data_IF_951477088320
#
_entry.id   IF_951477088320
#
_cell.length_a   1.000
_cell.length_b   1.000
_cell.length_c   1.000
_cell.angle_alpha   90.00
_cell.angle_beta   90.00
_cell.angle_gamma   90.00
#
_symmetry.space_group_name_H-M   'P 1'
#
loop_
_entity.id
_entity.type
_entity.pdbx_description
1 polymer ?
#
# COMPACT_ATOMS: atom_id res chain seq x y z
N UNK A 1 -24.40 17.18 0.76
CA UNK A 1 -24.67 16.22 1.51
C UNK A 1 -23.12 15.82 2.32
N UNK A 2 -23.22 15.35 3.59
CA UNK A 2 -21.97 14.73 3.53
C UNK A 2 -21.97 13.05 3.99
N UNK A 3 -20.82 13.10 3.72
CA UNK A 3 -19.78 12.08 3.42
C UNK A 3 -19.26 11.60 4.79
N UNK A 4 -19.14 10.63 5.20
CA UNK A 4 -18.21 10.14 6.32
C UNK A 4 -17.12 9.07 6.36
N UNK A 5 -15.94 9.47 5.40
CA UNK A 5 -15.35 8.34 5.02
C UNK A 5 -14.28 7.55 5.98
N UNK A 6 -14.43 8.22 6.95
CA UNK A 6 -14.28 7.61 8.46
C UNK A 6 -14.92 6.35 8.68
N UNK A 7 -16.18 6.37 8.81
CA UNK A 7 -17.44 5.32 9.22
C UNK A 7 -17.14 4.49 8.15
N UNK A 8 -16.97 4.46 6.65
CA UNK A 8 -16.92 4.00 5.41
C UNK A 8 -15.28 3.69 5.60
N UNK A 9 -13.92 3.85 6.19
CA UNK A 9 -13.23 2.85 6.19
C UNK A 9 -13.44 2.00 7.57
N UNK A 10 -14.36 2.70 8.27
CA UNK A 10 -13.98 1.40 9.36
C UNK A 10 -14.91 0.06 9.28
N UNK A 11 -16.05 0.09 8.08
CA UNK A 11 -16.73 -0.26 7.54
C UNK A 11 -16.05 -1.56 6.95
N UNK A 12 -15.51 -0.95 6.16
CA UNK A 12 -13.98 -1.69 5.36
C UNK A 12 -13.06 -2.40 5.62
N UNK A 13 -12.81 -2.22 7.00
CA UNK A 13 -11.56 -2.74 7.99
C UNK A 13 -12.26 -3.97 8.62
N UNK A 14 -13.64 -4.01 9.09
CA UNK A 14 -14.53 -4.97 9.80
C UNK A 14 -14.53 -5.76 8.58
N UNK A 15 -15.11 -6.06 7.15
CA UNK A 15 -14.91 -6.88 6.46
C UNK A 15 -13.76 -7.90 6.03
N UNK A 16 -12.66 -7.08 6.24
CA UNK A 16 -11.21 -7.14 5.61
C UNK A 16 -10.68 -7.97 6.70
N UNK A 17 -11.06 -7.76 7.95
CA UNK A 17 -10.85 -8.72 9.52
C UNK A 17 -11.73 -9.82 9.20
N UNK A 18 -12.91 -10.02 9.10
CA UNK A 18 -13.24 -11.39 8.29
C UNK A 18 -12.46 -12.44 7.19
N UNK A 19 -12.64 -11.43 6.08
CA UNK A 19 -12.15 -12.06 4.79
C UNK A 19 -10.20 -12.56 5.53
N UNK A 20 -9.86 -11.79 6.11
CA UNK A 20 -8.48 -12.04 6.50
C UNK A 20 -8.27 -13.77 7.36
N UNK A 21 -9.33 -13.26 7.92
CA UNK A 21 -9.68 -15.04 9.41
C UNK A 21 -9.88 -16.52 8.31
N UNK A 22 -10.48 -16.06 6.79
CA UNK A 22 -10.67 -17.43 5.72
C UNK A 22 -9.06 -17.66 4.96
N UNK A 23 -8.01 -16.44 4.95
CA UNK A 23 -6.77 -16.69 4.39
C UNK A 23 -5.77 -17.51 5.79
N UNK A 24 -5.51 -18.34 5.36
CA UNK A 24 -4.53 -19.10 6.43
C UNK A 24 -3.09 -18.97 5.99
N UNK A 25 -2.67 -18.49 4.73
CA UNK A 25 -1.61 -17.85 4.50
C UNK A 25 -0.71 -16.78 5.03
N UNK A 26 0.65 -16.80 5.50
CA UNK A 26 1.40 -15.53 6.25
C UNK A 26 0.77 -14.10 4.88
N UNK A 27 0.89 -13.02 5.16
CA UNK A 27 1.01 -11.97 4.48
C UNK A 27 1.83 -10.85 4.75
N UNK A 28 2.62 -10.39 4.36
CA UNK A 28 3.61 -9.77 4.37
C UNK A 28 3.67 -8.32 3.52
N UNK A 29 3.84 -7.36 4.50
CA UNK A 29 3.78 -5.69 3.63
C UNK A 29 5.36 -5.38 3.87
N UNK A 30 6.21 -4.92 3.25
CA UNK A 30 7.12 -4.20 2.78
C UNK A 30 7.17 -2.67 2.29
N UNK A 31 7.17 -1.67 3.02
CA UNK A 31 7.12 -0.38 2.60
C UNK A 31 8.81 0.22 3.15
N UNK A 32 8.88 0.59 1.70
CA UNK A 32 10.46 1.90 1.51
C UNK A 32 9.96 2.87 1.44
N UNK A 33 10.49 4.00 2.37
CA UNK A 33 10.27 4.80 2.72
C UNK A 33 11.86 5.72 2.65
N UNK A 34 11.57 6.57 2.07
CA UNK A 34 12.81 7.34 1.44
C UNK A 34 12.48 9.53 1.78
N UNK A 35 13.64 9.54 2.50
CA UNK A 35 13.59 10.95 3.32
C UNK A 35 12.96 10.55 4.93
N UNK A 36 12.96 11.72 5.30
CA UNK A 36 12.01 12.07 6.88
C UNK A 36 10.85 13.44 6.68
N UNK A 37 10.38 13.40 5.96
CA UNK A 37 9.00 14.05 5.80
C UNK A 37 8.15 14.15 6.33
N UNK A 38 7.52 15.15 7.49
CA UNK A 38 6.72 14.48 8.62
C UNK A 38 5.18 14.02 7.82
N UNK A 39 4.65 14.19 6.56
CA UNK A 39 3.60 13.84 6.08
C UNK A 39 3.52 12.36 5.37
N UNK A 40 5.11 12.09 5.32
CA UNK A 40 4.85 10.77 4.17
C UNK A 40 5.15 9.88 5.93
N UNK A 41 5.78 10.16 6.87
CA UNK A 41 5.59 9.36 8.47
C UNK A 41 4.53 9.09 8.69
N UNK A 42 3.14 9.77 8.58
CA UNK A 42 1.96 10.22 9.02
C UNK A 42 1.21 8.99 8.29
N UNK A 43 1.37 8.77 6.99
CA UNK A 43 0.95 7.97 6.07
C UNK A 43 1.21 6.54 6.13
N UNK A 44 2.81 6.29 6.22
CA UNK A 44 3.00 5.46 6.88
C UNK A 44 3.28 4.46 8.15
N UNK A 45 2.83 5.70 9.12
CA UNK A 45 1.84 5.05 10.47
C UNK A 45 0.89 4.38 10.41
N UNK A 46 -0.45 5.24 9.70
CA UNK A 46 -1.14 4.92 9.43
C UNK A 46 -1.50 3.30 8.47
N UNK A 47 -0.70 2.75 7.32
CA UNK A 47 -0.13 1.82 7.17
C UNK A 47 0.02 0.28 7.67
N UNK A 48 1.21 1.22 8.53
CA UNK A 48 1.21 0.34 10.02
C UNK A 48 0.39 -0.34 10.97
N UNK A 49 -0.66 0.64 11.63
CA UNK A 49 -1.50 0.33 12.17
C UNK A 49 -2.78 -0.39 11.29
N UNK A 50 -3.06 -0.18 10.29
CA UNK A 50 -3.84 -0.98 9.80
C UNK A 50 -3.28 -2.54 9.55
N UNK A 51 -2.15 -2.74 8.81
CA UNK A 51 -1.34 -3.85 9.10
C UNK A 51 -1.59 -4.62 9.65
N UNK A 52 -0.96 -3.93 11.14
CA UNK A 52 -1.07 -4.62 12.60
C UNK A 52 -2.84 -5.01 12.97
N UNK A 53 -3.81 -4.02 12.45
CA UNK A 53 -5.17 -4.88 13.10
C UNK A 53 -5.93 -5.86 11.86
N UNK A 54 -5.01 -5.81 10.97
CA UNK A 54 -5.69 -6.91 9.69
C UNK A 54 -4.45 -7.93 10.02
N UNK A 55 -3.77 -8.31 10.79
CA UNK A 55 -2.33 -9.34 11.39
C UNK A 55 -1.62 -9.67 9.82
N UNK A 56 -1.15 -8.87 9.17
CA UNK A 56 0.25 -8.76 8.63
C UNK A 56 1.41 -8.39 8.87
N UNK A 57 2.02 -8.83 8.20
CA UNK A 57 3.51 -8.23 8.94
C UNK A 57 3.97 -7.69 8.14
N UNK A 58 3.92 -6.43 8.73
CA UNK A 58 4.48 -5.48 8.17
C UNK A 58 5.79 -4.94 8.23
N UNK A 59 6.99 -4.59 7.41
CA UNK A 59 8.11 -4.15 7.07
C UNK A 59 8.28 -2.96 7.26
N UNK A 60 9.04 -1.80 7.61
CA UNK A 60 8.98 -0.37 7.17
C UNK A 60 10.91 -0.63 6.61
N UNK A 61 11.09 -0.11 5.60
CA UNK A 61 12.72 0.00 5.12
C UNK A 61 12.41 1.66 5.13
N UNK A 62 13.16 1.90 5.89
CA UNK A 62 13.23 3.32 5.90
C UNK A 62 14.44 4.09 6.21
N UNK A 63 14.89 4.70 4.50
CA UNK A 63 16.26 4.87 4.49
C UNK A 63 15.92 6.89 4.82
N UNK A 64 16.72 7.45 5.93
CA UNK A 64 16.69 8.87 5.96
C UNK A 64 17.54 9.49 5.06
N UNK A 65 18.35 9.35 4.26
CA UNK A 65 18.99 9.80 3.56
C UNK A 65 18.37 9.08 1.92
N UNK A 66 18.87 9.82 0.66
CA UNK A 66 18.36 9.18 -0.08
C UNK A 66 19.92 8.63 -0.93
N UNK A 67 19.66 6.93 -1.10
CA UNK A 67 20.48 6.38 -1.61
C UNK A 67 20.93 6.35 -3.12
N UNK A 68 21.98 6.20 -3.79
CA UNK A 68 21.79 5.76 -4.90
C UNK A 68 20.61 5.14 -5.59
N UNK A 69 20.50 4.81 -7.32
CA UNK A 69 19.71 3.97 -7.31
C UNK A 69 20.10 2.44 -7.15
N UNK A 70 21.17 2.10 -7.53
CA UNK A 70 21.30 0.54 -7.29
C UNK A 70 21.62 -0.20 -5.66
N UNK A 71 22.33 0.91 -4.99
CA UNK A 71 21.72 0.41 -4.00
C UNK A 71 20.12 0.48 -3.02
N UNK A 72 19.49 1.16 -3.47
CA UNK A 72 17.69 0.89 -3.46
C UNK A 72 17.49 -0.31 -4.10
N UNK A 73 17.62 -0.09 -5.47
CA UNK A 73 17.17 -1.56 -6.42
C UNK A 73 18.00 -2.68 -5.95
N UNK A 74 19.07 -2.59 -4.84
CA UNK A 74 19.68 -4.20 -4.21
C UNK A 74 18.64 -4.33 -3.11
N UNK A 75 18.19 -3.43 -2.14
CA UNK A 75 17.61 -3.69 -0.90
C UNK A 75 16.41 -3.71 -1.61
N UNK A 76 15.39 -3.41 -2.77
CA UNK A 76 14.16 -3.69 -3.23
C UNK A 76 14.12 -5.27 -3.05
N UNK A 77 15.30 -5.45 -4.90
CA UNK A 77 15.62 -6.82 -4.76
C UNK A 77 15.11 -7.74 -3.79
N UNK A 78 15.75 -7.60 -2.55
CA UNK A 78 16.17 -8.38 -1.22
C UNK A 78 14.50 -8.77 -0.86
N UNK A 79 13.67 -7.56 -0.89
CA UNK A 79 12.30 -8.02 -0.50
C UNK A 79 11.38 -8.51 -1.52
N UNK A 80 12.05 -8.37 -2.62
CA UNK A 80 11.11 -8.97 -3.85
C UNK A 80 11.43 -10.68 -3.66
N UNK A 81 12.63 -11.20 -3.77
CA UNK A 81 12.75 -12.31 -3.57
C UNK A 81 12.10 -12.79 -2.09
N UNK A 82 11.67 -12.50 -1.00
CA UNK A 82 11.34 -12.70 0.44
C UNK A 82 9.78 -13.55 0.96
N UNK A 83 10.23 -14.77 0.39
CA UNK A 83 8.88 -15.45 -0.08
C UNK A 83 7.85 -14.99 1.00
N UNK A 84 7.44 -15.06 2.49
CA UNK A 84 7.04 -13.90 3.82
C UNK A 84 6.53 -12.68 2.65
N UNK A 85 6.68 -11.81 1.47
CA UNK A 85 6.57 -10.23 2.04
C UNK A 85 5.64 -10.77 0.39
N UNK A 86 4.31 -10.42 0.37
CA UNK A 86 3.34 -10.79 -0.69
C UNK A 86 3.06 -9.41 -1.62
N UNK A 87 3.58 -7.84 -0.50
CA UNK A 87 3.24 -6.92 -1.29
C UNK A 87 4.33 -5.54 -0.65
N UNK A 88 4.20 -5.07 -1.98
CA UNK A 88 5.49 -4.03 -1.82
C UNK A 88 4.94 -2.81 -2.38
N UNK A 89 4.93 -1.72 -1.29
CA UNK A 89 4.81 -0.40 -1.69
C UNK A 89 6.07 0.45 -1.54
N UNK A 90 6.55 1.53 -2.27
CA UNK A 90 7.40 2.12 -2.80
C UNK A 90 6.78 3.61 -2.49
N UNK A 91 6.98 4.49 -0.81
CA UNK A 91 6.03 5.74 -0.87
C UNK A 91 7.02 7.10 -1.10
N UNK A 92 5.54 7.50 -1.85
CA UNK A 92 5.92 8.59 -2.63
C UNK A 92 5.81 9.79 -1.79
N UNK A 93 6.50 11.09 -2.23
CA UNK A 93 6.90 11.15 -3.32
C UNK A 93 8.58 10.79 -3.12
N UNK A 94 9.08 9.94 -3.84
CA UNK A 94 10.42 10.04 -3.99
C UNK A 94 11.09 11.39 -4.31
N UNK A 95 12.76 10.76 -3.87
CA UNK A 95 13.71 11.91 -4.21
C UNK A 95 13.71 12.04 -5.95
N UNK A 96 13.77 12.89 -6.33
CA UNK A 96 14.49 12.81 -8.00
C UNK A 96 14.92 12.00 -8.74
N UNK A 97 16.66 11.75 -7.81
CA UNK A 97 17.05 11.03 -8.51
C UNK A 97 16.67 9.56 -8.79
N UNK A 98 15.56 8.78 -7.63
CA UNK A 98 15.23 7.44 -7.66
C UNK A 98 13.84 7.78 -8.16
N UNK A 99 13.28 9.07 -8.97
CA UNK A 99 12.07 8.78 -9.42
C UNK A 99 11.69 8.77 -10.88
N UNK A 100 11.80 7.50 -11.31
CA UNK A 100 11.57 6.64 -12.28
C UNK A 100 10.73 5.87 -12.30
N UNK A 101 10.36 5.58 -13.54
CA UNK A 101 8.76 4.13 -13.87
C UNK A 101 9.51 2.87 -13.61
N UNK A 102 10.73 2.60 -14.10
CA UNK A 102 11.78 1.54 -14.36
C UNK A 102 11.76 1.29 -12.99
N UNK A 103 11.46 1.61 -11.94
CA UNK A 103 11.88 1.21 -10.47
C UNK A 103 10.93 0.06 -9.95
N UNK A 104 9.49 0.36 -11.07
CA UNK A 104 8.36 -0.75 -10.33
C UNK A 104 8.91 -1.89 -11.32
N UNK A 105 8.98 -2.13 -12.13
CA UNK A 105 9.61 -3.46 -13.29
C UNK A 105 10.58 -4.54 -12.35
N UNK A 106 11.68 -3.75 -11.32
CA UNK A 106 12.12 -4.82 -9.68
C UNK A 106 10.95 -5.34 -9.92
N UNK A 107 9.38 -5.12 -9.48
CA UNK A 107 8.76 -5.57 -8.65
C UNK A 107 8.11 -6.57 -9.70
N UNK A 108 7.64 -7.86 -8.86
CA UNK A 108 6.66 -8.45 -9.90
C UNK A 108 5.13 -8.17 -9.59
N UNK A 109 4.14 -8.26 -10.60
CA UNK A 109 2.81 -7.56 -10.87
C UNK A 109 2.39 -7.74 -9.58
N UNK A 110 2.38 -9.20 -9.17
CA UNK A 110 1.61 -9.83 -8.44
C UNK A 110 1.65 -9.04 -6.61
N UNK A 111 2.97 -8.66 -6.65
CA UNK A 111 3.93 -7.76 -5.40
C UNK A 111 3.48 -6.58 -5.48
N UNK A 112 3.26 -5.78 -6.81
CA UNK A 112 3.53 -4.34 -6.96
C UNK A 112 2.01 -4.26 -6.72
N UNK A 113 1.29 -3.64 -5.31
CA UNK A 113 -0.02 -3.70 -4.64
C UNK A 113 -0.70 -1.92 -5.00
N UNK A 114 0.09 -1.15 -5.66
CA UNK A 114 -0.20 0.06 -5.70
C UNK A 114 -0.72 0.63 -6.81
N UNK A 115 -0.77 -0.25 -7.76
CA UNK A 115 -1.04 -0.43 -9.47
C UNK A 115 -0.32 1.14 -10.26
N UNK A 116 1.28 0.81 -9.74
CA UNK A 116 2.24 2.11 -10.54
C UNK A 116 2.41 1.40 -11.96
N UNK A 117 3.05 -0.28 -12.20
CA UNK A 117 3.71 -1.02 -12.66
C UNK A 117 2.66 -0.97 -13.82
N UNK A 118 3.18 -0.89 -15.27
CA UNK A 118 2.33 -1.17 -16.38
C UNK A 118 1.60 -2.42 -17.01
N UNK A 119 0.87 -2.83 -16.74
CA UNK A 119 -0.20 -4.37 -17.06
C UNK A 119 -0.43 -5.02 -15.68
N UNK A 120 -0.44 -4.18 -14.30
CA UNK A 120 -0.81 -4.29 -13.20
C UNK A 120 -2.24 -4.36 -13.62
N UNK A 121 -3.30 -5.96 -12.28
CA UNK A 121 -4.62 -5.59 -12.08
C UNK A 121 -4.44 -4.97 -10.71
N UNK A 122 -4.00 -4.12 -9.76
CA UNK A 122 -4.16 -3.59 -9.01
C UNK A 122 -4.49 -1.70 -9.50
N UNK A 123 -5.70 -1.70 -9.07
CA UNK A 123 -6.26 -0.23 -8.92
C UNK A 123 -5.31 0.27 -8.27
N UNK A 124 -5.20 1.56 -8.60
CA UNK A 124 -4.21 2.86 -7.94
C UNK A 124 -5.10 3.31 -6.66
N UNK A 125 -4.64 3.22 -5.12
CA UNK A 125 -5.35 3.22 -3.93
C UNK A 125 -6.41 4.34 -3.82
N UNK A 126 -5.66 5.47 -4.63
CA UNK A 126 -6.46 6.99 -4.47
C UNK A 126 -7.98 6.48 -4.97
N UNK A 127 -7.70 6.59 -6.25
CA UNK A 127 -8.88 6.01 -7.08
C UNK A 127 -9.72 5.52 -6.83
N UNK A 128 -9.48 3.78 -5.99
CA UNK A 128 -10.03 3.10 -5.94
C UNK A 128 -10.80 3.34 -4.53
N UNK A 129 -10.37 4.34 -3.48
CA UNK A 129 -11.33 4.96 -2.49
C UNK A 129 -11.95 5.86 -2.81
N UNK A 130 -11.82 6.48 -3.78
CA UNK A 130 -12.83 7.48 -4.45
C UNK A 130 -14.11 6.99 -4.90
N UNK A 131 -13.63 5.65 -6.13
CA UNK A 131 -14.85 4.80 -6.47
C UNK A 131 -15.46 4.25 -4.75
N UNK A 132 -14.69 3.65 -4.20
CA UNK A 132 -15.44 3.08 -3.38
C UNK A 132 -16.71 4.19 -2.82
N UNK A 133 -16.28 5.22 -2.33
CA UNK A 133 -17.17 5.94 -2.06
C UNK A 133 -17.96 6.69 -2.71
N UNK A 134 -17.75 6.72 -4.24
CA UNK A 134 -19.24 6.86 -5.03
C UNK A 134 -20.29 6.16 -5.35
N UNK A 135 -19.74 4.51 -4.85
CA UNK A 135 -20.24 3.26 -4.64
C UNK A 135 -21.45 3.15 -3.15
N UNK A 136 -20.46 3.02 -1.93
CA UNK A 136 -21.26 3.12 -1.00
C UNK A 136 -22.25 4.36 -0.87
N UNK A 137 -22.22 5.92 -1.66
CA UNK A 137 -23.00 6.35 -1.87
C UNK A 137 -24.52 5.87 -2.29
N UNK A 138 -24.33 5.29 -3.64
CA UNK A 138 -25.39 4.69 -4.49
C UNK A 138 -26.18 3.47 -3.84
N UNK A 139 -25.03 2.67 -3.08
CA UNK A 139 -25.85 1.61 -3.13
C UNK A 139 -26.87 1.82 -1.49
N UNK A 140 -26.42 3.38 -0.74
CA UNK A 140 -27.34 3.73 0.24
C UNK A 140 -28.20 4.32 0.09
N UNK A 141 -28.71 4.92 -1.40
CA UNK A 141 -29.70 5.40 -2.20
C UNK A 141 -30.38 4.51 -2.41
N UNK A 142 -30.41 2.96 -2.55
CA UNK A 142 -31.29 2.14 -2.93
C UNK A 142 -31.86 1.43 -2.24
N UNK A 143 -31.29 1.34 -1.23
CA UNK A 143 -31.73 0.91 0.24
C UNK A 143 -32.90 2.05 1.00
N UNK A 144 -33.06 3.21 0.71
CA UNK A 144 -34.32 3.63 0.97
C UNK A 144 -35.07 3.98 -0.10
#
# INVERSE_FOLDING_TARGET
MFIDGKKIANNLLAILKKERKTIKKRIGLSVFLVGSAPEQLSFVKIKSEMAKALKIDFKLIHLTKTPNFIDFANLLKKEVFNKDVTGIIIQQPLPAQLSTDSIYDYIPLFKEIEGHRKKTEFIFPLGLAVMTIIKYIYDGKRKQ
#
